data_IF_649524604038
#
_entry.id   IF_649524604038
#
_cell.length_a   1.000
_cell.length_b   1.000
_cell.length_c   1.000
_cell.angle_alpha   90.00
_cell.angle_beta   90.00
_cell.angle_gamma   90.00
#
_symmetry.space_group_name_H-M   'P 1'
#
loop_
_entity.id
_entity.type
_entity.pdbx_description
1 polymer ?
#
# COMPACT_ATOMS: atom_id res chain seq x y z
N UNK A 1 21.19 81.94 -41.61
CA UNK A 1 21.02 83.43 -40.29
C UNK A 1 19.59 82.31 -39.30
N UNK A 2 20.44 81.52 -38.24
CA UNK A 2 20.85 82.04 -36.81
C UNK A 2 19.80 82.60 -36.06
N UNK A 3 19.62 81.96 -34.96
CA UNK A 3 19.07 81.65 -33.58
C UNK A 3 17.48 82.36 -33.03
N UNK A 4 16.98 81.90 -31.97
CA UNK A 4 17.30 81.36 -30.73
C UNK A 4 15.80 80.69 -30.12
N UNK A 5 16.33 79.65 -29.59
CA UNK A 5 16.40 79.01 -27.90
C UNK A 5 14.88 79.91 -27.43
N UNK A 6 14.26 78.64 -27.03
CA UNK A 6 14.08 78.51 -25.52
C UNK A 6 13.94 77.30 -25.28
N UNK A 7 14.64 76.89 -23.63
CA UNK A 7 14.44 75.36 -23.17
C UNK A 7 13.20 75.27 -22.40
N UNK A 8 13.25 73.77 -21.60
CA UNK A 8 12.45 73.81 -20.17
C UNK A 8 11.12 73.29 -20.92
N UNK A 9 10.49 71.78 -20.25
CA UNK A 9 10.81 71.07 -19.29
C UNK A 9 11.14 69.95 -19.21
N UNK A 10 11.93 68.75 -18.17
CA UNK A 10 12.31 67.78 -17.51
C UNK A 10 10.91 67.25 -17.52
N UNK A 11 10.99 65.99 -17.94
CA UNK A 11 10.49 64.99 -17.75
C UNK A 11 11.29 63.49 -17.98
N UNK A 12 11.80 62.89 -17.65
CA UNK A 12 12.30 61.73 -17.89
C UNK A 12 11.44 60.69 -16.82
N UNK A 13 10.91 59.58 -17.77
CA UNK A 13 10.64 58.19 -16.72
C UNK A 13 11.59 57.47 -16.54
N UNK A 14 12.30 57.62 -15.90
CA UNK A 14 13.27 56.10 -15.00
C UNK A 14 12.53 54.59 -15.80
N UNK A 15 13.25 53.98 -16.32
CA UNK A 15 12.86 52.57 -15.91
C UNK A 15 11.90 51.68 -15.12
N UNK A 16 11.19 51.62 -17.15
CA UNK A 16 10.16 49.94 -16.63
C UNK A 16 10.85 48.83 -17.55
N UNK A 17 12.19 48.35 -17.22
CA UNK A 17 12.88 46.93 -17.19
C UNK A 17 11.31 46.27 -17.15
N UNK A 18 10.91 45.50 -17.37
CA UNK A 18 9.60 44.39 -17.63
C UNK A 18 10.95 43.69 -17.44
N UNK A 19 11.32 42.69 -15.92
CA UNK A 19 11.40 41.67 -16.06
C UNK A 19 10.53 40.74 -16.36
N UNK A 20 10.69 40.12 -17.38
CA UNK A 20 9.71 38.99 -17.81
C UNK A 20 10.56 37.94 -16.66
N UNK A 21 10.06 37.60 -15.41
CA UNK A 21 10.20 36.45 -14.69
C UNK A 21 9.56 35.70 -15.73
N UNK A 22 10.19 34.67 -16.19
CA UNK A 22 9.42 33.48 -16.92
C UNK A 22 9.67 32.64 -15.91
N UNK A 23 9.11 32.24 -15.00
CA UNK A 23 9.04 30.77 -14.00
C UNK A 23 9.29 29.63 -15.31
N UNK A 24 10.34 29.84 -15.26
CA UNK A 24 11.11 27.84 -15.25
C UNK A 24 10.11 27.38 -14.45
N UNK A 25 9.27 26.55 -15.32
CA UNK A 25 8.61 25.51 -14.74
C UNK A 25 9.43 24.63 -15.13
N UNK A 26 9.93 23.77 -13.83
CA UNK A 26 10.61 22.68 -14.51
C UNK A 26 9.61 21.77 -14.98
N UNK A 27 10.30 21.22 -16.20
CA UNK A 27 9.72 20.14 -16.74
C UNK A 27 8.51 19.34 -16.26
N UNK A 28 8.10 18.84 -16.21
CA UNK A 28 6.92 17.92 -15.13
C UNK A 28 8.08 16.30 -15.82
N UNK A 29 8.19 15.84 -14.86
CA UNK A 29 9.07 14.24 -15.50
C UNK A 29 8.22 13.54 -16.04
N UNK A 30 8.80 13.08 -17.45
CA UNK A 30 7.50 12.38 -18.38
C UNK A 30 7.68 11.05 -17.82
N UNK A 31 6.03 10.81 -17.13
CA UNK A 31 5.25 9.58 -16.80
C UNK A 31 6.78 8.27 -17.37
N UNK A 32 6.81 7.62 -16.45
CA UNK A 32 7.38 6.10 -16.39
C UNK A 32 6.25 5.66 -16.76
N UNK A 33 6.37 4.80 -18.22
CA UNK A 33 5.12 3.98 -18.70
C UNK A 33 4.88 2.80 -17.98
N UNK A 34 5.90 2.19 -17.27
CA UNK A 34 5.54 1.09 -16.38
C UNK A 34 4.79 1.62 -15.21
N UNK A 35 5.28 2.71 -14.66
CA UNK A 35 4.33 3.30 -13.45
C UNK A 35 3.05 3.01 -13.97
N UNK A 36 2.54 4.05 -15.16
CA UNK A 36 1.14 3.83 -15.54
C UNK A 36 0.72 2.65 -15.52
N UNK A 37 1.52 1.89 -16.33
CA UNK A 37 1.23 0.50 -16.68
C UNK A 37 0.07 0.10 -15.01
N UNK A 38 1.19 -0.17 -13.94
CA UNK A 38 0.80 -0.70 -12.34
C UNK A 38 -0.20 0.44 -12.09
N UNK A 39 -0.21 1.31 -12.42
CA UNK A 39 -1.74 2.34 -11.95
C UNK A 39 -2.69 2.09 -12.56
N UNK A 40 -2.76 1.62 -14.33
CA UNK A 40 -4.27 1.22 -14.59
C UNK A 40 -4.49 -0.72 -14.19
N UNK A 41 -3.65 -1.35 -14.17
CA UNK A 41 -4.10 -2.43 -13.52
C UNK A 41 -5.36 -2.38 -11.86
N UNK A 42 -4.91 -1.23 -11.48
CA UNK A 42 -5.54 -1.30 -10.20
C UNK A 42 -6.72 -0.66 -10.44
N UNK A 43 -7.98 -1.64 -9.93
CA UNK A 43 -9.18 -1.61 -10.15
C UNK A 43 -10.18 -1.23 -9.28
N UNK A 44 -10.97 0.18 -8.88
CA UNK A 44 -11.39 0.21 -8.46
C UNK A 44 -12.14 -0.79 -7.97
N UNK A 45 -13.35 -0.85 -8.31
CA UNK A 45 -14.37 -1.83 -8.43
C UNK A 45 -13.79 -3.37 -7.34
N UNK A 46 -12.90 -3.83 -8.06
CA UNK A 46 -12.33 -5.03 -7.14
C UNK A 46 -11.97 -4.95 -5.68
N UNK A 47 -11.53 -3.87 -5.10
CA UNK A 47 -11.26 -3.29 -4.32
C UNK A 47 -12.67 -3.16 -3.60
N UNK A 48 -13.30 -2.63 -4.13
CA UNK A 48 -14.47 -2.21 -3.92
C UNK A 48 -15.11 -3.64 -3.22
N UNK A 49 -15.01 -4.78 -3.97
CA UNK A 49 -15.80 -5.65 -3.94
C UNK A 49 -14.92 -6.52 -2.76
N UNK A 50 -13.48 -6.36 -2.75
CA UNK A 50 -13.11 -6.87 -1.65
C UNK A 50 -13.12 -6.28 -0.04
N UNK A 51 -13.73 -5.28 0.04
CA UNK A 51 -14.19 -4.25 1.06
C UNK A 51 -15.37 -4.96 1.68
N UNK A 52 -16.05 -5.17 0.74
CA UNK A 52 -17.46 -6.04 1.16
C UNK A 52 -17.25 -7.33 1.28
N UNK A 53 -16.50 -7.89 0.92
CA UNK A 53 -16.13 -9.16 1.50
C UNK A 53 -15.88 -9.43 2.75
N UNK A 54 -14.78 -8.02 3.34
CA UNK A 54 -14.49 -8.49 4.64
C UNK A 54 -15.83 -8.02 5.55
N UNK A 55 -16.41 -6.82 5.05
CA UNK A 55 -17.63 -6.64 5.84
C UNK A 55 -18.68 -7.98 6.03
N UNK A 56 -18.73 -8.23 4.93
CA UNK A 56 -19.54 -10.06 5.57
C UNK A 56 -19.30 -10.63 6.22
N UNK A 57 -18.16 -10.42 6.61
CA UNK A 57 -17.43 -11.46 7.79
C UNK A 57 -18.25 -10.97 9.39
N UNK A 58 -19.21 -10.02 9.15
CA UNK A 58 -19.75 -9.51 10.23
C UNK A 58 -19.36 -8.96 11.14
N UNK A 59 -17.46 -9.64 12.06
CA UNK A 59 -16.70 -8.95 12.85
C UNK A 59 -14.90 -9.42 12.48
N UNK A 60 -14.61 -9.19 12.27
CA UNK A 60 -12.92 -9.77 12.51
C UNK A 60 -11.86 -9.23 13.97
N UNK A 61 -13.11 -9.47 14.92
CA UNK A 61 -12.19 -9.08 16.26
C UNK A 61 -11.44 -10.13 16.46
N UNK A 62 -10.11 -9.48 16.93
CA UNK A 62 -8.69 -10.83 17.00
C UNK A 62 -9.12 -11.56 17.72
N UNK A 63 -9.90 -11.66 19.11
CA UNK A 63 -10.55 -13.04 19.47
C UNK A 63 -12.02 -13.47 19.12
N UNK A 64 -12.40 -13.25 17.90
CA UNK A 64 -13.58 -13.44 17.35
C UNK A 64 -12.99 -15.50 16.72
N UNK A 65 -14.32 -15.54 16.29
CA UNK A 65 -14.50 -17.27 16.11
C UNK A 65 -13.07 -17.32 14.95
N UNK A 66 -12.26 -18.57 15.25
CA UNK A 66 -11.89 -19.11 13.67
C UNK A 66 -12.07 -20.21 13.57
N UNK A 67 -12.85 -21.09 13.67
CA UNK A 67 -13.83 -21.87 13.31
C UNK A 67 -14.63 -21.67 11.69
N UNK A 68 -15.61 -20.80 11.97
CA UNK A 68 -16.29 -20.24 11.18
C UNK A 68 -15.57 -20.42 9.77
N UNK A 69 -16.40 -20.32 8.32
CA UNK A 69 -16.13 -20.20 7.25
C UNK A 69 -16.76 -18.90 6.68
N UNK A 70 -17.36 -18.31 7.62
CA UNK A 70 -18.39 -17.57 6.73
C UNK A 70 -18.61 -16.29 7.60
N UNK A 71 -17.73 -15.89 9.02
CA UNK A 71 -17.76 -15.24 9.85
C UNK A 71 -16.30 -15.26 10.99
N UNK A 72 -16.44 -13.90 11.50
CA UNK A 72 -14.94 -14.21 12.40
C UNK A 72 -13.66 -14.18 11.79
N UNK A 73 -12.36 -13.57 12.70
CA UNK A 73 -11.12 -13.73 11.91
C UNK A 73 -10.70 -14.82 11.34
N UNK A 74 -11.08 -16.09 11.64
CA UNK A 74 -10.63 -17.51 11.20
C UNK A 74 -10.64 -17.15 9.88
N UNK A 75 -12.11 -16.95 9.19
CA UNK A 75 -12.77 -17.06 7.82
C UNK A 75 -12.29 -15.65 6.91
N UNK A 76 -11.79 -14.93 7.60
CA UNK A 76 -11.36 -13.05 6.81
C UNK A 76 -10.04 -13.67 6.53
N UNK A 77 -9.07 -14.10 7.82
CA UNK A 77 -7.95 -14.66 6.97
C UNK A 77 -7.52 -15.87 5.97
N UNK A 78 -8.62 -17.11 6.15
CA UNK A 78 -8.33 -17.70 5.04
C UNK A 78 -8.46 -17.13 3.32
N UNK A 79 -9.55 -16.35 3.55
CA UNK A 79 -10.34 -15.72 2.76
C UNK A 79 -8.84 -14.89 1.66
N UNK A 80 -8.50 -13.70 2.93
CA UNK A 80 -7.05 -13.02 1.89
C UNK A 80 -5.81 -13.96 1.78
N UNK A 81 -5.88 -15.19 2.55
CA UNK A 81 -4.75 -15.93 1.76
C UNK A 81 -5.26 -16.71 0.67
N UNK A 82 -6.27 -16.55 0.61
CA UNK A 82 -7.41 -17.52 -0.87
C UNK A 82 -6.80 -16.40 -2.16
N UNK A 83 -6.94 -15.06 -1.98
CA UNK A 83 -6.64 -14.06 -2.55
C UNK A 83 -5.11 -13.99 -3.05
N UNK A 84 -4.27 -14.07 -1.81
CA UNK A 84 -2.70 -13.68 -2.30
C UNK A 84 -2.42 -15.27 -3.50
N UNK A 85 -3.03 -16.42 -2.99
CA UNK A 85 -2.67 -17.42 -3.91
C UNK A 85 -3.45 -17.43 -5.35
N UNK A 86 -4.92 -16.47 -5.39
CA UNK A 86 -5.19 -16.67 -6.69
C UNK A 86 -4.56 -15.25 -7.54
N UNK A 87 -3.74 -14.49 -6.73
CA UNK A 87 -3.24 -13.36 -7.76
C UNK A 87 -1.52 -13.96 -7.81
N UNK A 88 -1.33 -15.26 -7.26
CA UNK A 88 -0.12 -15.39 -7.83
C UNK A 88 -0.19 -15.90 -8.86
N UNK A 89 -0.87 -17.21 -9.07
CA UNK A 89 -1.37 -18.02 -10.05
C UNK A 89 -1.94 -17.05 -11.30
N UNK A 90 -2.69 -15.66 -11.00
CA UNK A 90 -2.51 -14.98 -12.40
C UNK A 90 -1.19 -14.80 -13.09
N UNK A 91 -0.75 -14.25 -12.08
CA UNK A 91 0.71 -13.61 -13.01
C UNK A 91 1.92 -14.33 -12.96
N UNK A 92 1.70 -15.75 -12.74
CA UNK A 92 2.58 -16.86 -12.76
C UNK A 92 3.62 -16.61 -11.93
N UNK A 93 3.38 -16.26 -10.52
CA UNK A 93 4.11 -15.27 -9.36
C UNK A 93 4.50 -16.68 -8.56
N UNK A 94 5.68 -17.08 -8.44
CA UNK A 94 6.13 -17.68 -6.82
C UNK A 94 6.21 -17.60 -6.14
N UNK A 95 4.86 -16.76 -5.40
CA UNK A 95 4.33 -16.17 -4.10
C UNK A 95 3.89 -17.27 -2.98
N UNK A 96 4.95 -17.61 -2.43
CA UNK A 96 4.05 -17.89 -0.57
C UNK A 96 3.51 -17.53 -0.04
N UNK A 97 2.75 -18.51 0.28
CA UNK A 97 1.10 -17.82 1.24
C UNK A 97 0.98 -18.14 2.39
N UNK A 98 1.69 -17.66 3.85
CA UNK A 98 1.73 -18.65 4.91
C UNK A 98 0.60 -17.90 5.72
N UNK A 99 -0.12 -18.42 6.70
CA UNK A 99 -0.70 -18.02 8.25
C UNK A 99 0.42 -18.11 9.01
N UNK A 100 1.08 -17.26 9.63
CA UNK A 100 2.24 -16.83 10.10
C UNK A 100 1.93 -16.70 11.98
N UNK A 101 2.22 -18.07 12.73
CA UNK A 101 1.47 -18.34 14.10
C UNK A 101 2.51 -17.34 15.10
N UNK A 102 1.71 -16.83 15.99
CA UNK A 102 2.50 -16.39 17.33
C UNK A 102 1.40 -16.41 18.66
N UNK A 103 2.43 -16.50 19.29
CA UNK A 103 1.69 -16.38 21.08
C UNK A 103 1.41 -14.99 21.18
N UNK A 104 0.38 -15.14 21.86
CA UNK A 104 -0.19 -14.27 22.97
C UNK A 104 -0.43 -14.06 24.34
N UNK A 105 0.25 -13.65 24.95
CA UNK A 105 0.20 -13.73 26.58
C UNK A 105 -0.67 -12.61 27.29
N UNK A 106 -1.68 -12.53 28.44
CA UNK A 106 -2.06 -11.68 29.12
C UNK A 106 -1.00 -10.51 29.23
N UNK A 107 -1.36 -9.76 29.65
CA UNK A 107 -0.59 -8.40 30.22
C UNK A 107 -1.39 -7.52 30.88
N UNK A 108 -0.61 -7.73 32.16
CA UNK A 108 -1.64 -6.84 33.11
C UNK A 108 -1.70 -5.09 32.85
N UNK A 109 -0.70 -4.72 32.43
CA UNK A 109 -0.47 -3.39 31.60
C UNK A 109 -1.64 -2.76 30.22
N UNK A 110 -2.14 -3.68 29.94
CA UNK A 110 -3.30 -4.32 28.54
C UNK A 110 -4.14 -5.26 28.43
N UNK A 111 -4.82 -4.98 29.06
CA UNK A 111 -5.87 -6.11 29.55
C UNK A 111 -6.76 -6.87 28.67
N UNK A 112 -6.33 -6.34 26.93
CA UNK A 112 -7.55 -6.61 26.19
C UNK A 112 -7.52 -8.48 25.06
N UNK A 113 -6.26 -9.02 26.09
CA UNK A 113 -5.93 -10.63 26.04
C UNK A 113 -6.19 -10.89 27.35
N UNK A 114 -7.27 -11.83 27.38
CA UNK A 114 -7.71 -12.62 28.29
C UNK A 114 -7.08 -13.89 29.02
N UNK A 115 -6.28 -14.45 28.08
CA UNK A 115 -5.88 -15.70 28.01
C UNK A 115 -4.64 -15.61 26.77
N UNK A 116 -4.05 -16.53 27.47
CA UNK A 116 -3.01 -16.61 26.12
C UNK A 116 -3.65 -17.20 25.24
N UNK A 117 -3.27 -17.29 23.70
CA UNK A 117 -4.02 -18.00 22.81
C UNK A 117 -3.04 -18.03 21.22
N UNK A 118 -2.95 -18.60 20.61
CA UNK A 118 -2.22 -18.34 19.24
C UNK A 118 -3.14 -17.39 18.15
N UNK A 119 -2.11 -16.29 18.13
CA UNK A 119 -3.18 -15.05 16.81
C UNK A 119 -2.02 -15.89 15.74
N UNK A 120 -2.56 -15.62 14.36
CA UNK A 120 -2.26 -15.83 12.61
C UNK A 120 -2.03 -14.22 12.12
N UNK A 121 -1.25 -13.77 11.37
CA UNK A 121 -0.73 -13.15 10.36
C UNK A 121 -0.72 -13.60 9.26
N UNK A 122 -1.53 -12.52 7.72
CA UNK A 122 -1.36 -13.79 6.66
C UNK A 122 -0.33 -13.05 5.88
N UNK A 123 0.63 -13.66 5.67
CA UNK A 123 1.99 -13.32 4.94
C UNK A 123 1.70 -13.97 3.64
N UNK A 124 2.08 -13.05 2.65
CA UNK A 124 2.73 -13.18 0.91
C UNK A 124 3.76 -12.95 0.66
N UNK A 125 5.17 -13.85 0.63
CA UNK A 125 6.48 -13.44 0.25
C UNK A 125 6.29 -13.72 -1.41
N UNK A 126 7.48 -12.58 -1.89
CA UNK A 126 7.33 -13.17 -3.79
C UNK A 126 9.23 -12.81 -3.52
N UNK A 127 9.25 -14.41 -4.16
CA UNK A 127 10.88 -14.25 -4.02
C UNK A 127 11.39 -12.98 -5.40
N UNK A 128 12.34 -12.74 -5.34
CA UNK A 128 13.14 -12.17 -6.09
C UNK A 128 13.90 -12.20 -7.18
N UNK A 129 14.10 -11.74 -8.35
CA UNK A 129 14.90 -12.46 -9.54
C UNK A 129 16.33 -12.03 -9.29
N UNK A 130 16.63 -11.34 -8.49
CA UNK A 130 18.28 -11.04 -8.20
C UNK A 130 17.89 -12.18 -6.65
N UNK A 131 18.96 -13.07 -6.71
CA UNK A 131 19.11 -13.60 -5.28
C UNK A 131 20.52 -13.40 -4.77
N UNK A 132 21.10 -12.13 -5.01
CA UNK A 132 22.52 -11.34 -4.96
C UNK A 132 21.70 -10.02 -4.05
N UNK A 133 20.37 -9.64 -4.25
CA UNK A 133 19.19 -8.97 -3.50
C UNK A 133 18.79 -9.00 -2.01
N UNK A 134 19.09 -8.66 -0.96
CA UNK A 134 18.29 -8.73 0.44
C UNK A 134 17.74 -8.19 0.53
N UNK A 135 17.68 -7.38 0.13
CA UNK A 135 16.42 -5.25 -0.05
C UNK A 135 15.31 -6.65 0.76
N UNK A 136 14.29 -6.15 1.29
CA UNK A 136 13.10 -6.15 1.53
C UNK A 136 11.89 -4.94 1.32
N UNK A 137 10.87 -4.77 0.78
CA UNK A 137 10.09 -3.98 0.57
C UNK A 137 8.79 -4.90 1.17
N UNK A 138 8.87 -4.29 2.45
CA UNK A 138 7.21 -4.75 3.21
C UNK A 138 6.26 -4.14 3.02
N UNK A 139 4.86 -4.43 2.48
CA UNK A 139 3.72 -3.77 2.31
C UNK A 139 2.99 -4.20 3.66
N UNK A 140 2.17 -3.53 4.56
CA UNK A 140 1.43 -4.16 5.90
C UNK A 140 0.25 -3.27 6.07
N UNK A 141 -0.77 -3.84 6.79
CA UNK A 141 -1.92 -3.21 7.34
C UNK A 141 -2.44 -4.34 7.93
N UNK A 142 -3.35 -3.75 9.16
CA UNK A 142 -3.87 -4.77 10.26
C UNK A 142 -5.78 -5.60 8.85
N UNK A 143 -5.83 -6.87 9.39
CA UNK A 143 -6.93 -7.42 9.00
C UNK A 143 -8.14 -7.56 9.73
N UNK A 144 -7.45 -7.22 11.28
CA UNK A 144 -9.22 -7.22 12.27
C UNK A 144 -9.41 -5.97 12.56
N UNK A 145 -10.58 -5.77 12.94
CA UNK A 145 -11.68 -4.82 13.21
C UNK A 145 -12.43 -5.03 14.29
N UNK A 146 -12.80 -4.14 15.34
CA UNK A 146 -13.29 -4.01 16.41
C UNK A 146 -14.95 -2.57 16.56
N UNK A 147 -15.60 -3.16 17.71
CA UNK A 147 -16.56 -2.08 17.63
C UNK A 147 -16.11 -1.26 18.39
N UNK A 148 -17.07 -0.12 19.23
CA UNK A 148 -16.77 0.66 20.36
C UNK A 148 -16.36 -0.46 21.59
N UNK A 149 -17.46 -1.47 21.91
CA UNK A 149 -16.56 -2.51 23.55
C UNK A 149 -15.35 -3.17 22.51
N UNK A 150 -14.11 -2.70 23.32
CA UNK A 150 -12.85 -3.43 23.01
C UNK A 150 -12.93 -4.93 23.54
N UNK A 151 -13.78 -5.76 24.10
CA UNK A 151 -13.87 -6.93 24.60
C UNK A 151 -14.91 -7.54 23.74
N UNK A 152 -15.59 -7.39 23.18
CA UNK A 152 -16.97 -7.61 22.11
C UNK A 152 -16.62 -8.53 20.64
N UNK A 153 -15.97 -9.92 20.98
CA UNK A 153 -15.79 -10.33 20.30
C UNK A 153 -16.58 -11.19 19.20
N UNK A 154 -17.56 -10.47 19.80
CA UNK A 154 -19.10 -11.36 18.49
C UNK A 154 -20.23 -10.31 17.86
N UNK A 155 -19.98 -9.08 18.66
CA UNK A 155 -20.66 -8.01 17.91
C UNK A 155 -20.14 -7.83 16.88
N UNK A 156 -21.20 -6.90 16.19
CA UNK A 156 -20.80 -6.24 14.58
C UNK A 156 -19.45 -5.45 14.64
N UNK A 157 -18.75 -5.74 13.97
CA UNK A 157 -17.99 -4.94 13.28
C UNK A 157 -17.12 -4.77 11.89
N UNK A 158 -18.05 -3.81 11.44
CA UNK A 158 -17.91 -4.69 9.54
C UNK A 158 -16.28 -4.16 9.00
N UNK A 159 -15.79 -3.08 9.77
CA UNK A 159 -14.05 -2.64 9.69
C UNK A 159 -14.13 -1.77 8.25
N UNK A 160 -15.17 -1.59 7.00
CA UNK A 160 -14.77 -1.24 6.12
C UNK A 160 -13.70 -0.51 5.86
N UNK A 161 -13.51 0.99 6.40
CA UNK A 161 -13.03 2.04 6.29
C UNK A 161 -11.38 1.53 7.03
N UNK A 162 -11.59 1.45 8.34
CA UNK A 162 -10.41 0.84 9.13
C UNK A 162 -10.75 -0.88 9.03
N UNK A 163 -9.72 -1.84 8.80
CA UNK A 163 -9.16 -0.77 7.96
C UNK A 163 -8.76 -1.66 6.72
N UNK A 164 -9.94 -2.39 6.04
CA UNK A 164 -10.59 -3.57 4.64
C UNK A 164 -10.04 -2.40 3.41
N UNK A 165 -10.35 -1.14 3.81
CA UNK A 165 -10.18 -0.29 2.25
C UNK A 165 -8.61 0.41 2.14
N UNK A 166 -7.85 0.48 3.15
CA UNK A 166 -6.28 0.93 3.21
C UNK A 166 -6.06 -0.53 2.77
N UNK A 167 -6.01 -1.83 3.66
CA UNK A 167 -5.61 -2.99 3.36
C UNK A 167 -5.41 -3.14 1.98
N UNK A 168 -6.78 -3.49 1.32
CA UNK A 168 -6.97 -3.74 -0.41
C UNK A 168 -6.06 -2.67 -1.23
N UNK A 169 -6.43 -1.47 -1.14
CA UNK A 169 -5.44 -0.36 -1.52
C UNK A 169 -3.85 -0.86 -1.65
N UNK A 170 -3.50 -1.07 -0.44
CA UNK A 170 -1.94 -1.60 -0.31
C UNK A 170 -1.66 -3.09 -0.98
N UNK A 171 -2.79 -3.47 -0.81
CA UNK A 171 -2.18 -5.28 -1.71
C UNK A 171 -2.71 -4.94 -3.04
N UNK A 172 -3.74 -4.23 -3.65
CA UNK A 172 -3.75 -3.92 -5.21
C UNK A 172 -2.38 -3.06 -5.85
N UNK A 173 -1.75 -2.10 -4.78
CA UNK A 173 -0.69 -1.84 -5.13
C UNK A 173 0.47 -2.65 -5.78
N UNK A 174 0.71 -3.12 -4.67
CA UNK A 174 1.65 -4.03 -4.24
C UNK A 174 1.73 -5.35 -5.41
N UNK A 175 0.63 -6.08 -5.26
CA UNK A 175 0.64 -6.71 -6.51
C UNK A 175 0.75 -6.27 -7.80
N UNK A 176 0.00 -4.75 -8.25
CA UNK A 176 0.63 -4.50 -9.72
C UNK A 176 2.06 -4.16 -10.00
N UNK A 177 2.87 -3.84 -8.39
CA UNK A 177 4.10 -3.78 -8.80
C UNK A 177 5.10 -5.21 -8.42
N UNK A 178 4.18 -6.22 -8.08
CA UNK A 178 4.78 -7.33 -8.43
C UNK A 178 4.66 -8.24 -10.29
N UNK A 179 3.12 -8.08 -10.09
CA UNK A 179 2.66 -8.26 -12.06
C UNK A 179 3.99 -7.85 -13.18
N UNK A 180 4.20 -6.56 -12.30
CA UNK A 180 4.74 -5.31 -13.32
C UNK A 180 6.76 -6.32 -13.31
N UNK A 181 7.01 -6.57 -12.64
CA UNK A 181 8.25 -7.03 -12.03
C UNK A 181 8.50 -8.65 -12.54
N UNK A 182 7.62 -9.22 -12.68
CA UNK A 182 7.38 -10.69 -13.62
C UNK A 182 7.24 -10.20 -15.03
N UNK A 183 6.16 -9.65 -15.23
CA UNK A 183 6.57 -9.75 -16.79
C UNK A 183 8.03 -9.26 -17.52
N UNK A 184 8.19 -8.34 -16.98
CA UNK A 184 9.73 -7.73 -17.24
C UNK A 184 10.98 -8.62 -17.06
N UNK A 185 10.87 -10.21 -16.11
CA UNK A 185 11.68 -11.37 -15.87
C UNK A 185 11.37 -12.14 -16.81
N UNK A 186 10.47 -12.21 -17.76
CA UNK A 186 10.40 -12.88 -18.54
C UNK A 186 10.31 -12.54 -19.75
N UNK A 187 10.67 -11.03 -20.23
CA UNK A 187 11.01 -10.45 -21.95
C UNK A 187 9.62 -10.35 -22.11
N UNK A 188 8.52 -10.32 -21.57
CA UNK A 188 7.63 -9.87 -22.21
C UNK A 188 7.07 -8.02 -21.87
N UNK A 189 7.84 -7.73 -20.78
CA UNK A 189 7.65 -5.95 -21.50
C UNK A 189 9.11 -5.75 -21.11
N UNK A 190 9.60 -4.26 -21.72
CA UNK A 190 10.79 -3.58 -21.73
C UNK A 190 11.24 -3.50 -20.45
N UNK A 191 12.40 -3.57 -20.30
CA UNK A 191 12.52 -3.79 -18.17
C UNK A 191 12.65 -2.30 -17.52
N UNK A 192 12.00 -1.90 -16.78
CA UNK A 192 11.89 -1.10 -15.80
C UNK A 192 13.06 -1.30 -14.62
N UNK A 193 13.78 0.26 -14.09
CA UNK A 193 14.21 0.21 -12.99
C UNK A 193 13.83 0.84 -12.13
N UNK A 194 12.94 0.14 -11.71
CA UNK A 194 12.37 0.27 -10.56
C UNK A 194 13.10 0.66 -8.94
N UNK A 195 13.83 1.52 -8.88
CA UNK A 195 13.87 2.11 -7.51
C UNK A 195 13.29 1.70 -6.29
N UNK A 196 14.04 0.54 -5.41
CA UNK A 196 13.06 0.42 -4.02
C UNK A 196 13.06 1.62 -2.91
N UNK A 197 11.62 1.54 -2.89
CA UNK A 197 11.39 2.71 -1.53
C UNK A 197 10.04 1.88 -1.25
N UNK A 198 10.22 1.32 0.21
CA UNK A 198 9.32 1.38 0.71
C UNK A 198 9.63 1.24 2.57
N UNK A 199 10.29 2.13 3.40
CA UNK A 199 10.53 2.11 4.27
C UNK A 199 10.00 2.58 5.59
N UNK A 200 9.85 1.73 6.81
CA UNK A 200 8.68 1.26 7.29
C UNK A 200 8.91 0.57 8.64
N UNK A 201 9.77 0.92 9.89
CA UNK A 201 9.91 0.72 10.70
C UNK A 201 8.70 -0.43 11.14
N UNK A 202 8.84 -1.61 11.59
CA UNK A 202 7.89 -3.22 12.37
C UNK A 202 7.83 -2.86 13.57
N UNK A 203 7.32 -2.43 14.19
CA UNK A 203 6.41 -1.89 15.07
C UNK A 203 5.38 -2.83 15.65
N UNK A 204 5.00 -3.72 14.93
CA UNK A 204 3.68 -4.49 14.52
C UNK A 204 3.80 -6.12 16.27
N UNK A 205 4.22 -6.38 16.95
CA UNK A 205 3.94 -7.15 17.93
C UNK A 205 2.74 -7.74 18.48
N UNK A 206 1.72 -6.42 18.30
CA UNK A 206 0.12 -6.79 18.93
C UNK A 206 -0.52 -6.57 17.45
N UNK A 207 -0.63 -6.93 16.56
CA UNK A 207 -2.21 -6.60 15.44
C UNK A 207 -2.23 -7.93 14.50
N UNK A 208 -3.19 -8.20 14.29
CA UNK A 208 -2.92 -9.61 13.12
C UNK A 208 -2.57 -8.88 11.69
N UNK A 209 -1.62 -8.51 11.11
CA UNK A 209 -1.07 -8.12 9.88
C UNK A 209 -0.81 -8.89 8.98
N UNK A 210 -1.48 -8.13 7.96
CA UNK A 210 -1.49 -8.40 6.19
C UNK A 210 0.06 -8.19 5.90
N UNK A 211 0.79 -8.90 5.36
CA UNK A 211 2.21 -8.55 5.47
C UNK A 211 2.35 -9.06 3.52
N UNK A 212 2.51 -8.37 2.78
CA UNK A 212 3.36 -8.35 1.08
C UNK A 212 4.89 -8.17 1.28
N UNK A 213 5.80 -8.88 1.37
CA UNK A 213 7.25 -9.09 1.03
C UNK A 213 7.63 -8.64 -0.55
N UNK A 214 7.95 -7.74 -1.13
CA UNK A 214 9.03 -7.43 -2.11
C UNK A 214 10.57 -7.42 -2.49
N UNK A 215 11.03 -8.48 -3.25
CA UNK A 215 12.71 -7.59 -3.18
C UNK A 215 12.60 -6.47 -4.14
N UNK A 216 13.32 -6.08 -3.86
CA UNK A 216 14.00 -4.79 -4.41
C UNK A 216 14.99 -5.26 -5.61
N UNK A 217 15.37 -4.26 -6.59
CA UNK A 217 16.55 -5.01 -7.43
C UNK A 217 16.80 -3.75 -7.38
N UNK A 218 18.65 -4.10 -7.45
CA UNK A 218 19.71 -3.27 -7.80
C UNK A 218 19.93 -2.05 -8.78
N UNK A 219 19.85 -1.11 -9.11
CA UNK A 219 19.71 -0.06 -9.85
C UNK A 219 20.55 0.13 -10.81
#
# INVERSE_FOLDING_TARGET
MIRKFLYILLFLPLFASAQRQGSAQNPKPATDKSIQAMVDAVSADSIKAYIYKMVSFKTRHSLSDTSSNSEGIGAARRWVASKFRQFAQQNRADMQVDLDPYEITPNPRSPRVPYTMTMKNVLGTLAGSDPADTRVLLVSGHLDSRNTNVMDSVGLAPGANDDSSSLFKRVAGAYAVAAQAYSQSRGELPRCRCRSALDGRVSARHWQDLRVLLPARRG
#
